data_IF_818810101271
#
_entry.id   IF_818810101271
#
_cell.length_a   1.000
_cell.length_b   1.000
_cell.length_c   1.000
_cell.angle_alpha   90.00
_cell.angle_beta   90.00
_cell.angle_gamma   90.00
#
_symmetry.space_group_name_H-M   'P 1'
#
loop_
_entity.id
_entity.type
_entity.pdbx_description
1 polymer ?
#
# COMPACT_ATOMS: atom_id res chain seq x y z
N UNK A 1 5.11 -17.14 3.77
CA UNK A 1 5.90 -15.84 3.68
C UNK A 1 6.05 -15.60 4.77
N UNK A 2 7.42 -16.08 5.87
CA UNK A 2 7.77 -14.92 6.89
C UNK A 2 7.73 -13.39 6.60
N UNK A 3 6.68 -13.22 7.55
CA UNK A 3 6.43 -11.38 7.58
C UNK A 3 7.32 -10.66 7.34
N UNK A 4 7.13 -9.64 6.18
CA UNK A 4 8.33 -8.43 5.97
C UNK A 4 8.44 -7.82 7.12
N UNK A 5 9.82 -6.88 7.18
CA UNK A 5 9.67 -6.00 8.50
C UNK A 5 8.97 -4.60 7.61
N UNK A 6 9.00 -4.54 6.59
CA UNK A 6 8.38 -3.21 5.95
C UNK A 6 6.61 -3.15 6.06
N UNK A 7 6.36 -4.55 6.38
CA UNK A 7 4.84 -4.89 5.92
C UNK A 7 4.11 -4.20 7.55
N UNK A 8 5.01 -4.40 8.71
CA UNK A 8 5.00 -3.99 9.93
C UNK A 8 4.59 -2.44 9.72
N UNK A 9 4.94 -1.94 8.79
CA UNK A 9 4.66 0.04 9.41
C UNK A 9 2.77 -0.09 8.65
N UNK A 10 2.24 -1.54 7.99
CA UNK A 10 1.00 -1.14 7.11
C UNK A 10 -0.16 -1.59 8.35
N UNK A 11 0.38 -2.18 9.76
CA UNK A 11 -0.61 -2.53 10.83
C UNK A 11 -0.43 -1.92 11.81
N UNK A 12 0.57 -0.74 12.30
CA UNK A 12 1.12 -0.02 12.96
C UNK A 12 0.19 0.99 13.56
N UNK A 13 0.08 1.58 14.69
CA UNK A 13 -0.87 2.45 15.06
C UNK A 13 -0.54 3.58 14.54
N UNK A 14 -1.75 4.51 13.72
CA UNK A 14 -0.87 5.35 12.88
C UNK A 14 -0.06 7.04 13.83
N UNK A 15 -0.44 6.72 15.25
CA UNK A 15 0.11 7.43 16.28
C UNK A 15 1.71 7.38 16.46
N UNK A 16 2.02 6.24 16.47
CA UNK A 16 3.36 5.29 16.35
C UNK A 16 4.39 5.15 15.00
N UNK A 17 3.50 5.31 14.04
CA UNK A 17 4.08 4.72 12.59
C UNK A 17 5.47 5.76 12.51
N UNK A 18 5.33 7.25 12.73
CA UNK A 18 6.34 8.42 12.49
C UNK A 18 7.36 8.20 13.12
N UNK A 19 7.27 7.92 14.62
CA UNK A 19 8.34 8.32 15.80
C UNK A 19 8.56 6.58 16.13
N UNK A 20 7.72 5.89 16.16
CA UNK A 20 8.33 4.59 16.60
C UNK A 20 8.51 3.36 16.03
N UNK A 21 7.78 3.08 14.68
CA UNK A 21 7.85 2.26 13.71
C UNK A 21 8.41 2.45 12.37
N UNK A 22 9.12 3.78 12.16
CA UNK A 22 9.89 3.24 10.84
C UNK A 22 11.46 3.52 12.03
N UNK A 23 11.53 4.48 13.26
CA UNK A 23 12.99 3.54 13.13
C UNK A 23 13.14 2.32 13.92
N UNK A 24 12.06 1.72 14.60
CA UNK A 24 12.59 -0.12 14.82
C UNK A 24 12.39 -0.28 13.34
N UNK A 25 11.95 -0.38 12.30
CA UNK A 25 11.88 -0.79 10.63
C UNK A 25 12.98 -0.87 10.69
N UNK A 26 13.59 0.88 10.42
CA UNK A 26 15.12 0.96 9.79
C UNK A 26 16.21 0.29 10.72
N UNK A 27 15.77 -0.01 11.75
CA UNK A 27 17.12 -0.55 13.02
C UNK A 27 17.09 -1.79 12.67
N UNK A 28 15.86 -2.36 12.44
CA UNK A 28 15.64 -3.90 12.01
C UNK A 28 16.52 -4.12 10.48
N UNK A 29 16.18 -3.47 9.21
CA UNK A 29 16.86 -3.91 8.43
C UNK A 29 18.28 -3.06 8.33
N UNK A 30 18.64 -2.39 9.17
CA UNK A 30 20.38 -2.22 9.49
C UNK A 30 20.93 -3.68 10.04
N UNK A 31 20.09 -3.98 10.34
CA UNK A 31 20.62 -5.30 11.09
C UNK A 31 20.70 -6.48 10.37
N UNK A 32 19.67 -6.77 9.19
CA UNK A 32 19.68 -7.71 8.28
C UNK A 32 20.86 -7.50 6.83
N UNK A 33 20.32 -5.87 7.07
CA UNK A 33 21.38 -6.01 5.35
C UNK A 33 23.06 -5.64 5.54
N UNK A 34 23.33 -5.44 7.03
CA UNK A 34 24.70 -4.68 7.89
C UNK A 34 24.40 -3.34 8.12
N UNK A 35 25.18 -2.76 9.11
CA UNK A 35 24.97 -1.45 9.25
C UNK A 35 25.33 -0.64 7.81
N UNK A 36 25.03 0.18 7.45
CA UNK A 36 25.47 1.17 5.58
C UNK A 36 27.14 1.77 6.34
N UNK A 37 28.07 1.05 6.07
CA UNK A 37 29.42 1.55 6.29
C UNK A 37 29.75 2.99 6.48
N UNK A 38 28.97 3.19 4.80
CA UNK A 38 29.40 4.13 4.06
C UNK A 38 28.49 5.02 3.87
N UNK A 39 29.02 6.33 4.05
CA UNK A 39 28.17 7.46 4.11
C UNK A 39 27.04 7.56 2.96
N UNK A 40 27.42 7.04 2.02
CA UNK A 40 26.79 7.54 0.88
C UNK A 40 25.54 6.71 0.72
N UNK A 41 25.57 5.24 1.82
CA UNK A 41 24.63 4.20 2.02
C UNK A 41 23.61 4.87 3.31
N UNK A 42 24.18 5.78 3.85
CA UNK A 42 22.99 6.09 5.14
C UNK A 42 22.55 7.29 4.20
N UNK A 43 23.13 8.27 3.27
CA UNK A 43 21.96 9.53 2.46
C UNK A 43 20.99 8.73 1.85
N UNK A 44 21.35 7.50 1.00
CA UNK A 44 20.23 6.99 0.17
C UNK A 44 19.24 6.06 1.27
N UNK A 45 18.98 6.05 2.64
CA UNK A 45 18.73 5.74 3.37
C UNK A 45 17.72 6.86 3.79
N UNK A 46 18.43 7.72 4.29
CA UNK A 46 17.60 8.89 5.00
C UNK A 46 16.65 9.51 3.50
N UNK A 47 17.21 9.89 2.51
CA UNK A 47 16.35 10.33 1.14
C UNK A 47 14.91 9.02 0.80
N UNK A 48 15.87 7.74 0.82
CA UNK A 48 14.13 6.95 0.84
C UNK A 48 13.18 7.04 2.31
N UNK A 49 13.70 7.38 3.18
CA UNK A 49 12.54 7.17 4.58
C UNK A 49 11.92 8.87 3.96
N UNK A 50 12.44 9.74 3.70
CA UNK A 50 11.92 11.27 3.98
C UNK A 50 11.33 11.14 2.27
N UNK A 51 11.67 10.24 1.36
CA UNK A 51 10.09 10.23 -0.10
C UNK A 51 9.37 9.50 0.99
N UNK A 52 9.54 8.75 1.97
CA UNK A 52 8.56 7.54 1.96
C UNK A 52 7.39 8.24 3.11
N UNK A 53 8.17 8.92 4.15
CA UNK A 53 7.14 10.10 4.91
C UNK A 53 6.53 11.01 3.82
N UNK A 54 7.04 11.87 2.93
CA UNK A 54 6.13 12.52 1.87
C UNK A 54 5.20 12.27 1.52
N UNK A 55 5.08 10.42 0.92
CA UNK A 55 4.45 9.98 0.05
C UNK A 55 3.44 9.79 0.57
N UNK A 56 3.70 8.60 1.10
CA UNK A 56 2.90 7.91 1.89
C UNK A 56 2.52 8.06 3.11
N UNK A 57 2.58 9.17 4.06
CA UNK A 57 2.35 9.84 5.26
C UNK A 57 1.36 11.30 4.82
N UNK A 58 2.33 12.00 4.16
CA UNK A 58 1.54 13.01 3.91
C UNK A 58 0.90 13.48 3.16
N UNK A 59 1.59 13.00 1.90
CA UNK A 59 0.88 13.17 0.20
C UNK A 59 -0.65 12.56 0.19
N UNK A 60 -0.56 10.96 0.55
CA UNK A 60 -1.58 9.99 0.04
C UNK A 60 -2.20 10.10 1.89
N UNK A 61 -3.67 9.77 2.33
CA UNK A 61 -4.14 9.36 3.08
C UNK A 61 -3.59 8.01 3.83
N UNK A 62 -2.92 8.43 4.66
CA UNK A 62 -2.56 7.21 5.57
C UNK A 62 -3.57 5.56 5.69
N UNK A 63 -5.25 6.13 5.85
CA UNK A 63 -5.72 5.01 5.68
C UNK A 63 -6.26 4.24 4.38
N UNK A 64 -5.56 4.69 3.40
CA UNK A 64 -5.24 4.18 2.38
C UNK A 64 -4.16 3.06 1.86
N UNK A 65 -3.10 2.76 2.92
CA UNK A 65 -2.97 1.90 2.68
C UNK A 65 -2.24 0.72 4.20
N UNK A 66 -2.14 2.12 5.38
CA UNK A 66 -2.15 1.86 6.78
C UNK A 66 -3.70 0.93 7.25
N UNK A 67 -3.90 -0.42 7.57
CA UNK A 67 -4.71 -0.98 8.31
C UNK A 67 -4.96 -1.14 9.53
N UNK A 68 -4.20 -0.50 10.70
CA UNK A 68 -4.41 -0.39 11.90
C UNK A 68 -5.43 0.09 12.50
N UNK A 69 -6.51 1.02 11.89
CA UNK A 69 -7.77 1.67 12.27
C UNK A 69 -8.50 0.14 12.07
N UNK A 70 -8.91 -0.57 10.55
CA UNK A 70 -9.37 -1.87 10.49
C UNK A 70 -9.53 -2.59 11.58
N UNK A 71 -8.00 -2.96 11.89
CA UNK A 71 -8.07 -4.13 12.99
C UNK A 71 -8.19 -3.59 13.91
N UNK A 72 -8.65 -2.37 14.64
CA UNK A 72 -9.40 -1.44 16.08
C UNK A 72 -10.41 -1.91 15.76
N UNK A 73 -11.22 -2.09 15.19
CA UNK A 73 -12.54 -2.00 14.51
C UNK A 73 -13.23 -3.57 14.28
N UNK A 74 -12.05 -4.45 14.49
CA UNK A 74 -12.34 -5.97 14.18
C UNK A 74 -12.66 -6.06 12.85
N UNK A 75 -12.81 -5.46 11.44
CA UNK A 75 -12.96 -5.43 10.45
C UNK A 75 -12.40 -6.88 9.83
N UNK A 76 -12.96 -7.68 9.73
CA UNK A 76 -12.43 -8.80 8.57
C UNK A 76 -11.58 -8.64 7.53
N UNK A 77 -10.40 -8.66 7.28
CA UNK A 77 -9.13 -8.46 6.54
C UNK A 77 -9.00 -9.59 5.56
N UNK A 78 -9.98 -9.65 4.60
CA UNK A 78 -9.74 -10.49 3.56
C UNK A 78 -8.15 -10.47 2.42
N UNK A 79 -7.32 -11.41 2.46
CA UNK A 79 -6.62 -11.25 1.76
C UNK A 79 -7.72 -11.57 0.58
N UNK A 80 -6.71 -10.63 -0.59
CA UNK A 80 -7.64 -10.66 -2.14
C UNK A 80 -7.20 -11.37 -3.04
N UNK A 81 -5.98 -11.63 -2.96
CA UNK A 81 -5.31 -12.90 -3.91
C UNK A 81 -3.57 -12.79 -3.90
N UNK A 82 -3.10 -14.05 -4.14
CA UNK A 82 -1.91 -13.89 -3.95
C UNK A 82 -0.98 -13.46 -5.83
N UNK A 83 -1.75 -13.09 -6.63
CA UNK A 83 -1.71 -12.32 -7.24
C UNK A 83 -2.41 -10.85 -7.96
N UNK A 84 -2.66 -10.38 -6.87
CA UNK A 84 -2.57 -8.75 -7.05
C UNK A 84 -2.82 -8.14 -8.67
N UNK A 85 -1.76 -7.77 -9.08
CA UNK A 85 -0.53 -7.27 -10.06
C UNK A 85 -1.44 -7.86 -11.10
N UNK A 86 -1.52 -9.03 -11.66
CA UNK A 86 -1.59 -9.83 -12.96
C UNK A 86 -2.83 -9.38 -12.77
N UNK A 87 -3.89 -9.73 -11.61
CA UNK A 87 -5.14 -9.41 -11.70
C UNK A 87 -5.86 -8.01 -12.21
N UNK A 88 -5.00 -6.95 -11.70
CA UNK A 88 -5.08 -5.56 -12.06
C UNK A 88 -4.30 -5.37 -13.31
N UNK A 89 -3.80 -5.90 -14.08
CA UNK A 89 -2.76 -5.94 -15.21
C UNK A 89 -3.73 -6.65 -16.33
N UNK A 90 -4.76 -7.32 -16.11
CA UNK A 90 -5.72 -7.64 -16.89
C UNK A 90 -6.85 -6.86 -16.97
N UNK A 91 -7.07 -6.47 -15.61
CA UNK A 91 -8.44 -6.15 -16.19
C UNK A 91 -8.48 -4.47 -16.20
N UNK A 92 -7.12 -3.73 -16.37
CA UNK A 92 -6.44 -2.58 -16.49
C UNK A 92 -6.50 -2.72 -18.06
N UNK A 93 -5.96 -3.78 -19.07
CA UNK A 93 -5.68 -4.10 -20.38
C UNK A 93 -7.60 -4.86 -21.01
N UNK A 94 -8.21 -4.98 -20.20
CA UNK A 94 -9.59 -5.17 -20.98
C UNK A 94 -9.91 -3.53 -20.71
N UNK A 95 -10.11 -3.06 -19.86
CA UNK A 95 -11.16 -1.65 -19.51
C UNK A 95 -10.13 -0.87 -20.87
N UNK A 96 -8.62 -0.30 -21.56
CA UNK A 96 -8.42 0.38 -22.05
C UNK A 96 -8.78 -0.45 -23.79
N UNK A 97 -9.62 -1.23 -24.05
CA UNK A 97 -10.27 -1.92 -25.42
C UNK A 97 -9.37 -1.90 -26.37
N UNK A 98 -7.83 -1.54 -26.52
CA UNK A 98 -7.17 -1.15 -27.09
C UNK A 98 -5.68 -1.29 -26.38
N UNK A 99 -4.78 -2.19 -27.43
CA UNK A 99 -3.36 -2.51 -26.71
C UNK A 99 -2.50 -1.11 -26.66
N UNK A 100 -2.76 0.01 -27.55
CA UNK A 100 -2.44 1.27 -27.69
C UNK A 100 -3.09 2.09 -27.90
N UNK A 101 -3.94 3.17 -26.47
CA UNK A 101 -4.79 4.02 -26.35
C UNK A 101 -4.41 5.33 -26.68
N UNK A 102 -5.08 6.25 -27.27
CA UNK A 102 -4.59 7.47 -27.53
C UNK A 102 -4.59 7.86 -25.81
N UNK A 103 -3.19 9.11 -25.75
CA UNK A 103 -3.53 9.97 -24.58
C UNK A 103 -4.39 10.12 -23.63
N UNK A 104 -5.22 10.97 -24.48
CA UNK A 104 -6.59 11.09 -23.87
C UNK A 104 -7.46 9.94 -23.27
N UNK A 105 -7.55 9.02 -24.22
CA UNK A 105 -8.53 7.68 -23.93
C UNK A 105 -7.77 7.26 -22.29
N UNK A 106 -6.21 7.44 -22.56
CA UNK A 106 -5.77 6.88 -21.01
C UNK A 106 -5.90 7.40 -20.20
N UNK A 107 -5.79 8.80 -20.07
CA UNK A 107 -5.91 9.62 -18.81
C UNK A 107 -7.50 9.68 -18.36
N UNK A 108 -8.14 9.48 -19.25
CA UNK A 108 -9.83 9.49 -18.82
C UNK A 108 -10.24 8.19 -18.12
N UNK A 109 -9.74 6.98 -18.74
CA UNK A 109 -9.81 6.01 -17.91
C UNK A 109 -9.02 5.45 -17.01
N UNK A 110 -7.87 6.35 -16.22
CA UNK A 110 -7.04 6.18 -15.29
C UNK A 110 -7.89 7.40 -14.06
N UNK A 111 -8.29 8.39 -14.67
CA UNK A 111 -8.94 9.17 -13.61
C UNK A 111 -10.54 8.27 -12.86
N UNK A 112 -11.35 7.58 -14.61
CA UNK A 112 -12.36 7.13 -13.73
C UNK A 112 -12.15 5.84 -12.54
N UNK A 113 -10.59 4.86 -13.09
CA UNK A 113 -10.41 3.89 -12.38
C UNK A 113 -9.72 4.49 -10.93
N UNK A 114 -9.15 5.66 -10.91
CA UNK A 114 -8.48 6.19 -9.50
C UNK A 114 -10.15 6.83 -8.47
N UNK A 115 -11.13 7.08 -9.42
CA UNK A 115 -12.44 7.85 -8.74
C UNK A 115 -13.11 6.46 -7.82
N UNK A 116 -13.55 5.23 -9.07
CA UNK A 116 -14.03 3.76 -8.49
C UNK A 116 -12.95 3.17 -7.28
N UNK A 117 -11.73 3.29 -7.19
CA UNK A 117 -10.90 2.90 -5.79
C UNK A 117 -11.30 3.53 -4.93
N UNK A 118 -11.59 4.93 -4.75
CA UNK A 118 -11.75 5.80 -3.87
C UNK A 118 -13.14 5.80 -3.24
N UNK A 119 -14.28 5.70 -4.27
CA UNK A 119 -15.65 4.90 -4.17
C UNK A 119 -15.42 3.70 -2.95
N UNK A 120 -15.14 2.45 -3.79
CA UNK A 120 -14.64 1.38 -3.07
C UNK A 120 -13.73 1.62 -1.23
N UNK A 121 -13.35 2.01 -1.44
CA UNK A 121 -12.13 2.09 0.16
C UNK A 121 -12.93 2.99 0.74
N UNK A 122 -13.60 3.88 0.59
CA UNK A 122 -14.83 4.67 1.25
C UNK A 122 -15.99 3.58 1.71
N UNK A 123 -16.54 2.90 0.87
CA UNK A 123 -17.54 1.35 0.98
C UNK A 123 -16.90 0.57 2.29
N UNK A 124 -16.03 -0.07 1.90
CA UNK A 124 -15.30 -0.73 2.93
C UNK A 124 -14.84 0.11 3.91
N UNK A 125 -14.40 1.31 3.85
CA UNK A 125 -14.41 1.69 5.67
C UNK A 125 -15.70 1.81 6.44
N UNK A 126 -16.74 2.31 5.13
CA UNK A 126 -18.35 2.45 5.75
C UNK A 126 -18.86 1.28 6.36
N UNK A 127 -18.64 -0.03 5.49
CA UNK A 127 -18.99 -1.62 5.79
C UNK A 127 -20.23 -1.67 4.82
N UNK A 128 -20.21 -1.18 3.80
CA UNK A 128 -21.11 -1.32 2.97
C UNK A 128 -20.69 -2.26 1.54
N UNK A 129 -19.65 -2.45 1.68
CA UNK A 129 -19.38 -3.39 0.80
C UNK A 129 -19.02 -4.59 1.46
N UNK A 130 -19.54 -6.11 0.97
CA UNK A 130 -19.25 -7.45 1.47
C UNK A 130 -17.68 -7.77 1.49
N UNK A 131 -17.04 -8.66 2.33
CA UNK A 131 -15.89 -9.29 2.21
C UNK A 131 -15.99 -10.07 0.99
N UNK A 132 -14.99 -10.76 0.06
CA UNK A 132 -14.89 -11.46 -0.81
C UNK A 132 -14.66 -13.03 -0.55
N UNK A 133 -15.91 -13.48 -0.89
CA UNK A 133 -15.92 -15.40 -0.20
C UNK A 133 -14.62 -15.95 -0.90
N UNK A 134 -13.59 -16.14 -0.24
CA UNK A 134 -12.60 -17.14 -0.74
C UNK A 134 -13.28 -18.81 -0.88
N UNK A 135 -12.63 -19.29 -2.10
CA UNK A 135 -12.90 -20.51 -2.16
C UNK A 135 -12.37 -21.36 -0.81
N UNK A 136 -13.15 -22.02 -0.65
CA UNK A 136 -12.85 -23.18 0.44
C UNK A 136 -10.63 -24.40 0.47
N UNK A 137 -10.03 -24.02 1.05
CA UNK A 137 -8.64 -24.30 0.99
C UNK A 137 -8.88 -25.89 0.69
#
# INVERSE_FOLDING_TARGET
MEPGLLDLLTVLPVKVLRKKGIPFVTKKLYRLIGVPAEADRKEKWQAFWDYFVKTWCDTYNISCWNISGMMKENVEIVNRTNNPLEAYNRRRADTFGAPHPSVLNFVEVLKQEAKTYLDQLADVRHRRQRPPQHATP
#
